data_IF_886467472349
#
_entry.id   IF_886467472349
#
_cell.length_a   1.000
_cell.length_b   1.000
_cell.length_c   1.000
_cell.angle_alpha   90.00
_cell.angle_beta   90.00
_cell.angle_gamma   90.00
#
_symmetry.space_group_name_H-M   'P 1'
#
loop_
_entity.id
_entity.type
_entity.pdbx_description
1 polymer ?
#
# COMPACT_ATOMS: atom_id res chain seq x y z
N UNK A 1 7.89 1.02 -8.54
CA UNK A 1 7.46 2.21 -8.59
C UNK A 1 7.37 2.84 -6.97
N UNK A 2 7.37 4.10 -6.78
CA UNK A 2 7.26 4.57 -5.02
C UNK A 2 6.03 4.89 -4.86
N UNK A 3 5.45 4.16 -3.25
CA UNK A 3 4.28 5.19 -2.60
C UNK A 3 4.77 5.72 -1.37
N UNK A 4 4.14 6.93 -1.41
CA UNK A 4 4.40 7.34 0.29
C UNK A 4 3.05 6.76 1.29
N UNK A 5 3.29 6.34 2.06
CA UNK A 5 2.71 6.43 3.09
C UNK A 5 2.35 6.99 4.39
N UNK A 6 1.13 8.21 4.50
CA UNK A 6 1.17 9.04 5.42
C UNK A 6 0.21 8.65 6.35
N UNK A 7 0.91 7.86 7.41
CA UNK A 7 0.39 7.10 9.29
C UNK A 7 0.78 8.21 10.01
N UNK A 8 -0.30 8.57 10.76
CA UNK A 8 -0.53 8.70 12.23
C UNK A 8 0.32 9.95 12.15
N UNK A 9 -0.07 11.06 11.53
CA UNK A 9 0.12 12.28 11.20
C UNK A 9 -1.27 13.43 10.64
N UNK A 10 -0.91 14.64 11.49
CA UNK A 10 -2.05 15.62 11.01
C UNK A 10 -2.66 15.73 9.41
N UNK A 11 -3.23 15.99 9.34
CA UNK A 11 -4.28 16.25 7.66
C UNK A 11 -3.48 17.60 7.25
N UNK A 12 -2.50 18.63 7.77
CA UNK A 12 -1.76 20.03 7.06
C UNK A 12 -0.58 19.33 6.72
N UNK A 13 0.03 18.23 8.04
CA UNK A 13 1.50 17.87 7.59
C UNK A 13 1.47 16.77 6.44
N UNK A 14 0.23 16.02 6.25
CA UNK A 14 -0.27 15.13 5.23
C UNK A 14 0.16 16.14 3.80
N UNK A 15 -0.47 17.02 3.64
CA UNK A 15 -0.77 17.90 2.02
C UNK A 15 0.80 18.80 2.21
N UNK A 16 1.70 19.08 3.27
CA UNK A 16 2.66 19.57 3.34
C UNK A 16 3.59 18.16 2.85
N UNK A 17 3.74 17.45 3.19
CA UNK A 17 4.70 16.35 2.91
C UNK A 17 4.59 15.63 1.42
N UNK A 18 3.39 15.76 0.88
CA UNK A 18 3.23 15.23 -0.82
C UNK A 18 3.47 16.24 -1.25
N UNK A 19 3.33 18.06 -1.19
CA UNK A 19 3.83 18.90 -1.67
C UNK A 19 5.46 18.94 -2.21
N UNK A 20 6.08 18.41 -0.82
CA UNK A 20 7.63 18.48 -1.13
C UNK A 20 8.04 17.32 -1.76
N UNK A 21 7.37 15.94 -2.11
CA UNK A 21 7.83 14.77 -2.29
C UNK A 21 7.56 14.63 -3.57
N UNK A 22 6.06 14.88 -4.27
CA UNK A 22 5.53 14.26 -5.29
C UNK A 22 5.66 14.48 -6.37
N UNK A 23 7.04 14.64 -6.53
CA UNK A 23 7.84 14.72 -8.22
C UNK A 23 8.51 12.89 -8.15
N UNK A 24 8.85 12.60 -6.78
CA UNK A 24 9.59 11.12 -6.43
C UNK A 24 8.84 10.29 -6.24
N UNK A 25 7.49 10.58 -6.16
CA UNK A 25 6.76 9.77 -5.82
C UNK A 25 5.26 9.37 -6.90
N UNK A 26 4.92 7.77 -6.78
CA UNK A 26 4.15 7.41 -8.35
C UNK A 26 2.92 7.64 -7.25
N UNK A 27 2.83 6.43 -5.87
CA UNK A 27 1.38 6.60 -5.22
C UNK A 27 1.21 7.29 -4.39
N UNK A 28 0.41 7.89 -3.67
CA UNK A 28 -0.07 8.64 -2.23
C UNK A 28 -1.38 8.00 -1.80
N UNK A 29 -0.35 7.52 -0.69
CA UNK A 29 -1.31 6.54 0.43
C UNK A 29 -1.71 7.18 1.20
N UNK A 30 -3.28 6.88 1.79
CA UNK A 30 -3.60 7.24 3.06
C UNK A 30 -3.90 6.65 3.78
N UNK A 31 -2.96 6.43 4.83
CA UNK A 31 -3.10 5.44 5.77
C UNK A 31 -4.16 4.96 6.77
N UNK A 32 -4.30 4.10 6.74
CA UNK A 32 -5.42 3.63 7.89
C UNK A 32 -5.91 4.82 9.22
N UNK A 33 -4.70 5.11 10.08
CA UNK A 33 -4.96 6.23 10.85
C UNK A 33 -5.26 7.65 10.76
N UNK A 34 -4.88 8.02 9.47
CA UNK A 34 -5.32 8.94 9.09
C UNK A 34 -6.68 9.31 8.46
N UNK A 35 -7.07 7.77 7.75
CA UNK A 35 -8.79 7.44 7.16
C UNK A 35 -9.74 7.93 8.53
N UNK A 36 -9.06 6.87 9.58
CA UNK A 36 -10.20 7.26 10.81
C UNK A 36 -9.95 8.44 11.72
N UNK A 37 -9.07 9.38 11.50
CA UNK A 37 -9.33 10.61 12.41
C UNK A 37 -10.08 11.42 11.47
N UNK A 38 -9.76 11.58 10.16
CA UNK A 38 -10.51 12.88 9.13
C UNK A 38 -11.41 11.97 8.41
N UNK A 39 -11.88 10.79 8.04
CA UNK A 39 -13.02 9.88 7.19
C UNK A 39 -12.22 10.46 5.46
N UNK A 40 -13.14 10.41 4.62
CA UNK A 40 -12.83 10.07 3.16
C UNK A 40 -12.96 11.52 2.87
N UNK A 41 -13.16 12.67 3.44
CA UNK A 41 -12.89 13.86 2.53
C UNK A 41 -11.38 14.46 2.92
N UNK A 42 -10.56 13.48 3.44
CA UNK A 42 -8.99 14.12 3.33
C UNK A 42 -8.59 13.21 1.50
N UNK A 43 -9.31 11.83 1.92
CA UNK A 43 -8.96 11.39 0.24
C UNK A 43 -8.82 12.07 -0.91
N UNK A 44 -10.33 12.50 -0.88
CA UNK A 44 -10.78 13.44 -1.90
C UNK A 44 -10.36 15.18 -1.88
N UNK A 45 -10.00 15.25 -1.24
CA UNK A 45 -9.27 16.89 -1.01
C UNK A 45 -7.44 16.14 -1.60
N UNK A 46 -6.94 14.94 -1.58
CA UNK A 46 -5.44 14.61 -1.90
C UNK A 46 -5.77 14.29 -3.05
N UNK A 47 -6.94 13.82 -3.74
CA UNK A 47 -7.27 13.21 -5.04
C UNK A 47 -7.61 14.30 -6.32
N UNK A 48 -8.03 15.42 -5.60
CA UNK A 48 -8.47 16.87 -6.33
C UNK A 48 -6.89 17.71 -6.33
N UNK A 49 -6.30 17.46 -5.24
CA UNK A 49 -5.33 18.37 -5.54
C UNK A 49 -3.48 17.63 -6.17
N UNK A 50 -4.03 16.47 -6.70
CA UNK A 50 -3.23 15.78 -7.09
C UNK A 50 -3.49 14.56 -7.78
N UNK A 51 -4.32 15.13 -8.87
CA UNK A 51 -5.04 13.86 -9.93
C UNK A 51 -4.37 13.28 -10.93
N UNK A 52 -3.07 13.75 -10.81
CA UNK A 52 -2.00 12.67 -11.74
C UNK A 52 -1.14 11.67 -11.03
N UNK A 53 -1.93 11.47 -9.71
CA UNK A 53 -1.03 10.76 -8.73
C UNK A 53 -2.42 9.28 -8.86
N UNK A 54 -1.67 8.38 -8.40
CA UNK A 54 -2.72 7.20 -8.19
C UNK A 54 -2.67 7.43 -6.44
N UNK A 55 -3.69 7.10 -6.16
CA UNK A 55 -4.70 7.55 -4.58
C UNK A 55 -4.74 5.94 -3.98
N UNK A 56 -4.15 5.85 -3.48
CA UNK A 56 -4.56 4.63 -2.40
C UNK A 56 -4.96 4.90 -1.17
N UNK A 57 -6.39 4.60 -0.71
CA UNK A 57 -7.26 4.58 1.01
C UNK A 57 -6.85 3.33 1.51
N UNK A 58 -6.06 3.24 2.42
CA UNK A 58 -5.72 2.42 3.13
C UNK A 58 -6.97 1.94 4.20
N UNK A 59 -7.95 1.01 3.71
CA UNK A 59 -9.30 1.30 4.50
C UNK A 59 -8.71 -0.36 5.34
N UNK A 60 -7.98 -1.21 5.04
CA UNK A 60 -8.02 -2.83 5.90
C UNK A 60 -9.47 -2.81 5.81
N UNK A 61 -10.13 -2.95 5.05
CA UNK A 61 -11.34 -3.53 4.44
C UNK A 61 -11.52 -4.81 5.53
N UNK A 62 -12.00 -5.08 6.36
CA UNK A 62 -12.37 -6.71 7.24
C UNK A 62 -14.09 -6.85 6.57
N UNK A 63 -14.42 -6.09 6.89
CA UNK A 63 -16.10 -6.74 6.39
C UNK A 63 -17.29 -5.41 5.40
N UNK A 64 -17.98 -5.71 5.32
CA UNK A 64 -19.12 -4.88 4.75
C UNK A 64 -18.34 -4.48 3.27
N UNK A 65 -17.19 -5.56 2.33
CA UNK A 65 -16.57 -5.16 1.10
C UNK A 65 -16.97 -4.39 0.36
N UNK A 66 -18.35 -4.35 -0.46
CA UNK A 66 -18.46 -3.15 -1.11
C UNK A 66 -19.08 -1.66 -0.64
N UNK A 67 -18.99 -1.92 0.63
CA UNK A 67 -19.91 -0.74 1.06
C UNK A 67 -18.74 -0.02 1.08
N UNK A 68 -17.23 -0.41 2.05
CA UNK A 68 -16.36 0.29 2.09
C UNK A 68 -15.40 1.09 0.84
N UNK A 69 -16.03 -0.53 -0.18
CA UNK A 69 -15.30 0.35 -1.32
C UNK A 69 -15.50 0.72 -2.45
N UNK A 70 -17.17 0.78 -2.28
CA UNK A 70 -17.64 2.12 -2.56
C UNK A 70 -17.23 3.70 -2.05
N UNK A 71 -17.08 3.66 -0.72
CA UNK A 71 -17.11 4.73 -0.28
C UNK A 71 -15.56 5.08 -0.49
N UNK A 72 -14.15 4.67 -0.65
CA UNK A 72 -13.56 4.88 -0.90
C UNK A 72 -12.77 5.60 -2.77
N UNK A 73 -13.86 4.73 -3.26
CA UNK A 73 -13.55 5.12 -4.59
C UNK A 73 -14.52 6.39 -5.17
N UNK A 74 -15.87 6.67 -4.12
CA UNK A 74 -16.20 7.41 -4.60
C UNK A 74 -15.61 8.87 -4.28
N UNK A 75 -14.90 8.68 -3.00
CA UNK A 75 -14.08 9.31 -2.19
C UNK A 75 -12.82 10.04 -3.24
N UNK A 76 -12.94 9.14 -4.42
CA UNK A 76 -11.83 9.42 -5.49
C UNK A 76 -10.43 8.89 -5.32
N UNK A 77 -10.17 7.40 -4.49
CA UNK A 77 -9.46 6.94 -4.59
C UNK A 77 -9.47 5.91 -5.59
N UNK A 78 -7.85 5.02 -6.49
CA UNK A 78 -7.61 4.72 -7.59
C UNK A 78 -7.40 3.17 -7.28
N UNK A 79 -7.18 3.12 -5.72
CA UNK A 79 -6.56 2.19 -5.29
C UNK A 79 -7.12 2.01 -3.39
N UNK A 80 -7.64 0.99 -3.26
CA UNK A 80 -7.73 0.83 -1.90
C UNK A 80 -7.60 -0.47 -1.59
N UNK A 81 -7.41 -1.27 0.20
CA UNK A 81 -7.02 -1.97 0.63
C UNK A 81 -7.89 -3.04 1.80
N UNK A 82 -8.17 -4.38 1.20
CA UNK A 82 -8.89 -5.40 1.50
C UNK A 82 -7.69 -6.49 2.73
N UNK A 83 -7.99 -6.53 4.13
CA UNK A 83 -7.43 -7.65 4.52
C UNK A 83 -7.51 -8.92 3.94
N UNK A 84 -6.50 -9.66 3.76
CA UNK A 84 -6.53 -11.08 3.26
C UNK A 84 -7.16 -12.06 4.03
N UNK A 85 -7.35 -11.84 5.41
CA UNK A 85 -7.38 -12.75 6.25
C UNK A 85 -9.32 -12.77 6.45
N UNK A 86 -9.93 -11.77 5.44
CA UNK A 86 -11.05 -11.33 5.74
C UNK A 86 -11.72 -12.51 4.78
N UNK A 87 -13.25 -13.09 4.91
CA UNK A 87 -13.90 -13.63 4.77
C UNK A 87 -14.27 -13.35 3.19
N UNK A 88 -13.78 -14.80 2.32
CA UNK A 88 -13.73 -14.66 0.73
C UNK A 88 -15.15 -13.46 0.15
N UNK A 89 -16.12 -13.56 0.68
CA UNK A 89 -17.22 -12.64 0.45
C UNK A 89 -16.89 -11.21 0.17
N UNK A 90 -16.03 -10.70 1.58
CA UNK A 90 -15.86 -9.74 1.12
C UNK A 90 -15.03 -9.06 0.19
N UNK A 91 -13.65 -9.97 0.08
CA UNK A 91 -12.77 -9.75 -0.80
C UNK A 91 -13.74 -10.10 -2.27
N UNK A 92 -14.42 -10.80 -3.04
CA UNK A 92 -14.81 -10.80 -4.24
C UNK A 92 -15.71 -9.81 -4.09
N UNK A 93 -16.59 -9.55 -3.58
CA UNK A 93 -17.21 -8.22 -3.39
C UNK A 93 -16.30 -6.58 -3.51
N UNK A 94 -15.78 -6.78 -2.89
CA UNK A 94 -14.15 -5.55 -2.88
C UNK A 94 -13.87 -5.28 -4.73
N UNK A 95 -13.88 -6.57 -5.13
CA UNK A 95 -13.27 -7.24 -6.43
C UNK A 95 -14.23 -6.70 -7.17
N UNK A 96 -15.61 -7.16 -6.94
CA UNK A 96 -16.50 -6.59 -8.29
C UNK A 96 -17.11 -4.96 -8.44
N UNK A 97 -16.81 -4.24 -7.26
CA UNK A 97 -16.71 -2.78 -7.22
C UNK A 97 -16.03 -2.32 -7.68
N UNK A 98 -14.15 -2.56 -7.70
CA UNK A 98 -13.60 -2.12 -8.35
C UNK A 98 -13.72 -2.15 -9.56
N UNK A 99 -13.70 -3.69 -9.99
CA UNK A 99 -14.23 -3.69 -11.71
C UNK A 99 -15.47 -2.99 -12.63
N UNK A 100 -16.44 -2.80 -11.49
CA UNK A 100 -17.48 -1.60 -11.78
C UNK A 100 -16.91 -0.31 -11.87
N UNK A 101 -15.62 -0.19 -11.38
CA UNK A 101 -15.64 1.65 -11.20
C UNK A 101 -14.28 1.74 -12.21
N UNK A 102 -13.27 0.63 -12.93
CA UNK A 102 -12.07 0.43 -13.86
C UNK A 102 -11.22 0.81 -12.54
N UNK A 103 -11.59 0.09 -11.50
CA UNK A 103 -10.03 0.70 -10.48
C UNK A 103 -9.74 -0.61 -10.00
N UNK A 104 -8.52 -0.49 -8.77
CA UNK A 104 -8.06 -1.73 -7.87
C UNK A 104 -8.01 -1.99 -6.50
N UNK A 105 -7.95 -2.96 -6.21
CA UNK A 105 -8.12 -3.57 -4.83
C UNK A 105 -6.51 -3.98 -4.85
N UNK A 106 -5.95 -3.55 -3.35
CA UNK A 106 -5.07 -4.35 -2.80
C UNK A 106 -4.80 -4.90 -1.74
N UNK A 107 -5.20 -6.47 -1.74
CA UNK A 107 -5.13 -6.65 -0.57
C UNK A 107 -3.64 -7.21 0.49
N UNK A 108 -3.95 -6.32 1.62
CA UNK A 108 -3.05 -6.29 2.57
C UNK A 108 -3.03 -7.97 3.27
N UNK A 109 -1.73 -8.83 3.54
CA UNK A 109 -1.05 -9.62 3.50
C UNK A 109 -0.79 -9.59 5.49
N UNK A 110 -1.00 -8.38 5.79
CA UNK A 110 -0.37 -8.30 7.16
C UNK A 110 -1.81 -9.29 8.10
N UNK A 111 -0.80 -9.86 8.43
CA UNK A 111 -1.28 -11.49 9.69
C UNK A 111 -1.37 -12.84 8.65
N UNK A 112 -1.12 -12.73 7.95
CA UNK A 112 -1.36 -13.95 6.83
C UNK A 112 -0.29 -14.78 7.03
N UNK A 113 -0.13 -16.05 7.72
CA UNK A 113 1.20 -16.83 8.18
C UNK A 113 1.21 -18.05 7.47
N UNK A 114 0.31 -18.08 6.49
CA UNK A 114 0.55 -19.89 5.72
C UNK A 114 0.22 -18.92 3.90
N UNK A 115 0.94 -20.05 3.30
CA UNK A 115 1.08 -19.71 1.91
C UNK A 115 -0.16 -20.42 1.02
N UNK A 116 -1.12 -21.14 1.84
CA UNK A 116 -2.90 -21.27 1.20
C UNK A 116 -3.02 -20.54 0.83
N UNK A 117 -3.20 -19.52 1.77
CA UNK A 117 -4.13 -18.53 1.56
C UNK A 117 -4.19 -17.55 0.82
N UNK A 118 -2.85 -17.41 0.38
CA UNK A 118 -2.10 -16.49 -0.85
C UNK A 118 -2.52 -17.15 -1.89
N UNK A 119 -2.45 -18.43 -2.63
CA UNK A 119 -3.05 -19.46 -2.98
C UNK A 119 -4.72 -19.22 -3.39
N UNK A 120 -5.21 -19.21 -2.77
CA UNK A 120 -6.78 -19.22 -2.19
C UNK A 120 -7.16 -17.53 -2.81
N UNK A 121 -6.35 -16.52 -2.78
CA UNK A 121 -6.68 -15.37 -3.19
C UNK A 121 -6.41 -15.02 -4.74
N UNK A 122 -5.30 -15.64 -4.81
CA UNK A 122 -4.86 -15.98 -6.73
C UNK A 122 -6.38 -16.83 -7.38
N UNK A 123 -6.63 -17.99 -6.89
CA UNK A 123 -7.95 -18.37 -7.38
C UNK A 123 -9.23 -17.86 -7.09
N UNK A 124 -9.68 -16.98 -6.71
CA UNK A 124 -10.42 -15.79 -5.97
C UNK A 124 -10.71 -14.77 -7.25
N UNK A 125 -9.35 -14.45 -7.72
CA UNK A 125 -9.02 -13.57 -9.08
C UNK A 125 -8.36 -12.22 -8.33
N UNK A 126 -7.68 -12.20 -7.29
CA UNK A 126 -6.79 -11.72 -6.31
C UNK A 126 -5.78 -11.18 -7.99
N UNK A 127 -5.35 -9.65 -7.61
CA UNK A 127 -4.31 -9.41 -8.90
C UNK A 127 -3.15 -8.66 -8.15
N UNK A 128 -3.54 -7.66 -7.00
CA UNK A 128 -2.29 -6.86 -6.25
C UNK A 128 -2.41 -7.40 -4.77
N UNK A 129 -1.37 -7.61 -4.37
CA UNK A 129 -1.04 -7.59 -2.54
C UNK A 129 -0.26 -6.66 -2.13
N UNK A 130 -0.32 -6.74 -1.49
CA UNK A 130 0.88 -5.60 0.03
C UNK A 130 1.22 -6.32 0.73
N UNK A 131 2.75 -7.03 0.47
CA UNK A 131 3.61 -8.10 1.63
C UNK A 131 3.70 -6.54 2.70
N UNK A 132 3.46 -6.75 3.81
CA UNK A 132 3.83 -5.80 4.90
C UNK A 132 4.65 -6.72 5.91
N UNK A 133 5.91 -6.51 6.22
CA UNK A 133 6.65 -6.60 6.89
C UNK A 133 6.93 -5.73 8.09
N UNK A 134 6.37 -6.04 9.62
CA UNK A 134 6.37 -5.25 10.46
C UNK A 134 7.79 -4.79 10.70
N UNK A 135 8.81 -3.95 11.18
CA UNK A 135 9.66 -3.64 11.34
C UNK A 135 10.20 -4.42 12.73
N UNK A 136 9.53 -4.60 13.27
CA UNK A 136 10.06 -5.72 14.41
C UNK A 136 10.78 -6.98 13.62
N UNK A 137 10.26 -7.62 12.71
CA UNK A 137 10.41 -8.94 11.86
C UNK A 137 11.68 -8.37 10.97
N UNK A 138 11.91 -7.19 10.46
CA UNK A 138 13.71 -7.22 9.72
C UNK A 138 14.61 -7.98 10.40
N UNK A 139 15.51 -8.43 9.34
CA UNK A 139 16.91 -9.24 9.84
C UNK A 139 16.58 -10.51 9.18
N UNK A 140 17.90 -11.25 9.55
CA UNK A 140 17.81 -12.92 9.14
C UNK A 140 16.18 -13.64 8.40
N UNK A 141 15.31 -13.56 9.48
CA UNK A 141 13.96 -13.73 9.39
C UNK A 141 13.14 -13.09 8.71
N UNK A 142 13.50 -12.23 7.71
CA UNK A 142 12.92 -11.31 6.76
C UNK A 142 13.24 -11.88 5.47
N UNK A 143 14.26 -12.69 5.53
CA UNK A 143 15.03 -12.93 4.06
C UNK A 143 14.28 -14.27 3.88
N UNK A 144 14.23 -15.33 5.62
CA UNK A 144 13.49 -16.44 5.18
C UNK A 144 11.87 -16.51 4.71
N UNK A 145 11.16 -15.26 5.31
CA UNK A 145 9.58 -15.03 5.12
C UNK A 145 9.38 -14.78 3.63
N UNK A 146 10.67 -13.83 3.02
CA UNK A 146 10.47 -13.52 1.47
C UNK A 146 10.70 -14.38 0.88
N UNK A 147 11.60 -15.44 1.13
CA UNK A 147 12.41 -16.26 -0.17
C UNK A 147 10.96 -17.36 -0.19
N UNK A 148 10.22 -18.03 1.20
CA UNK A 148 9.40 -18.96 1.26
C UNK A 148 8.09 -18.21 0.55
N UNK A 149 7.79 -17.28 0.71
CA UNK A 149 6.41 -16.42 -0.32
C UNK A 149 6.68 -16.08 -1.78
N UNK A 150 7.94 -16.55 -2.20
CA UNK A 150 8.33 -16.32 -3.50
C UNK A 150 7.73 -16.51 -4.83
N UNK A 151 7.43 -18.07 -4.51
CA UNK A 151 6.71 -18.96 -5.27
C UNK A 151 5.44 -18.59 -5.26
N UNK A 152 4.72 -18.28 -4.25
CA UNK A 152 3.16 -18.39 -4.27
C UNK A 152 2.86 -16.85 -4.86
N UNK A 153 4.16 -15.55 -4.69
CA UNK A 153 3.63 -14.16 -5.01
C UNK A 153 4.13 -14.33 -6.91
N UNK A 154 4.27 -15.28 -7.11
CA UNK A 154 4.48 -14.74 -8.75
C UNK A 154 2.86 -14.31 -9.65
N UNK A 155 3.13 -13.66 -10.23
CA UNK A 155 1.80 -13.29 -11.40
C UNK A 155 0.77 -11.98 -10.69
N UNK A 156 1.59 -11.60 -9.21
CA UNK A 156 0.40 -10.67 -8.86
C UNK A 156 1.59 -9.23 -9.00
N UNK A 157 0.89 -8.03 -8.96
CA UNK A 157 1.19 -6.79 -8.38
C UNK A 157 1.66 -7.03 -7.22
N UNK A 158 2.61 -6.86 -6.62
CA UNK A 158 2.97 -7.25 -5.60
C UNK A 158 3.69 -5.61 -4.90
N UNK A 159 3.13 -4.78 -4.08
CA UNK A 159 3.45 -4.03 -3.03
C UNK A 159 4.27 -4.69 -2.10
N UNK A 160 5.32 -3.82 -1.50
CA UNK A 160 6.14 -4.14 -0.30
C UNK A 160 6.18 -2.84 0.61
N UNK A 161 6.10 -3.20 1.82
CA UNK A 161 6.27 -2.47 2.82
C UNK A 161 6.39 -3.05 4.20
N UNK A 162 6.93 -2.40 5.53
CA UNK A 162 7.04 -1.80 6.40
C UNK A 162 8.51 -1.64 6.42
N UNK A 163 8.42 -0.56 7.07
CA UNK A 163 10.24 0.26 7.56
C UNK A 163 11.08 0.45 6.54
N UNK A 164 10.45 0.62 5.08
CA UNK A 164 12.01 0.32 4.38
C UNK A 164 12.41 1.71 3.90
N UNK A 165 13.94 1.38 3.93
CA UNK A 165 15.04 2.40 3.97
C UNK A 165 16.13 1.65 2.71
N UNK A 166 16.71 2.78 2.86
CA UNK A 166 17.70 2.48 1.67
C UNK A 166 18.68 0.92 1.50
N UNK A 167 18.85 0.59 3.01
CA UNK A 167 19.92 -0.55 3.16
C UNK A 167 18.95 -1.81 2.88
N UNK A 168 17.61 -1.51 3.10
CA UNK A 168 17.01 -3.00 2.96
C UNK A 168 16.33 -2.90 1.45
N UNK A 169 16.46 -2.12 0.73
CA UNK A 169 15.82 -2.20 -0.78
C UNK A 169 16.29 -3.36 -1.34
N UNK A 170 17.49 -4.10 -1.19
CA UNK A 170 18.02 -4.57 -2.15
C UNK A 170 17.67 -6.04 -1.24
N UNK A 171 16.94 -6.34 0.05
CA UNK A 171 16.29 -7.26 0.42
C UNK A 171 14.97 -7.80 -0.21
N UNK A 172 14.14 -6.47 -0.16
CA UNK A 172 12.50 -6.66 -0.83
C UNK A 172 13.11 -7.11 -2.49
N UNK A 173 14.14 -6.49 -3.58
CA UNK A 173 14.15 -6.88 -4.59
C UNK A 173 13.92 -8.42 -4.88
N UNK A 174 14.69 -9.20 -4.49
CA UNK A 174 14.30 -10.67 -4.26
C UNK A 174 12.60 -11.17 -4.67
N UNK A 175 12.36 -10.14 -4.18
CA UNK A 175 10.39 -10.44 -4.14
C UNK A 175 10.11 -9.90 -6.02
N UNK A 176 10.97 -9.18 -6.58
CA UNK A 176 10.14 -8.20 -7.79
C UNK A 176 9.63 -7.48 -7.44
N UNK A 177 9.41 -6.79 -6.38
CA UNK A 177 8.21 -5.69 -6.16
C UNK A 177 7.70 -4.89 -7.30
N UNK A 178 6.72 -4.67 -7.39
CA UNK A 178 6.08 -3.55 -8.40
C UNK A 178 6.31 -2.00 -7.57
N UNK A 179 5.85 -2.03 -6.24
CA UNK A 179 5.79 -1.05 -5.58
C UNK A 179 6.51 -1.02 -4.20
N UNK A 180 7.40 -0.28 -3.77
CA UNK A 180 7.66 0.25 -2.54
C UNK A 180 7.14 1.03 -1.79
N UNK A 181 6.25 0.78 -0.31
CA UNK A 181 5.57 1.77 0.29
C UNK A 181 6.42 2.16 1.26
N UNK A 182 7.35 3.30 1.53
CA UNK A 182 8.11 4.26 2.10
C UNK A 182 7.56 5.24 3.20
N UNK A 183 7.08 4.83 4.67
CA UNK A 183 6.71 5.69 5.22
C UNK A 183 7.66 6.39 6.17
N UNK A 184 7.84 6.08 7.32
CA UNK A 184 8.89 7.23 8.17
C UNK A 184 9.91 7.19 8.11
N UNK A 185 11.06 6.80 6.69
CA UNK A 185 12.18 6.99 6.10
C UNK A 185 12.01 8.39 5.34
N UNK A 186 10.75 9.05 4.63
CA UNK A 186 10.52 9.94 4.39
C UNK A 186 9.91 10.77 5.18
N UNK A 187 8.38 10.67 5.94
CA UNK A 187 7.85 11.27 6.48
C UNK A 187 8.47 11.85 7.94
N UNK A 188 9.47 11.03 8.68
CA UNK A 188 10.56 11.22 9.75
C UNK A 188 11.57 11.90 9.79
N UNK A 189 11.96 12.33 8.37
CA UNK A 189 13.08 12.62 7.90
C UNK A 189 13.30 14.45 8.28
N UNK A 190 14.18 15.27 8.50
CA UNK A 190 14.53 16.40 8.26
C UNK A 190 14.53 17.17 7.34
N UNK A 191 14.54 16.38 5.89
CA UNK A 191 14.34 16.89 4.68
C UNK A 191 13.86 15.46 3.77
N UNK A 192 12.51 15.45 3.84
CA UNK A 192 11.50 14.86 3.41
C UNK A 192 12.11 14.64 1.93
N UNK A 193 11.90 15.69 0.71
CA UNK A 193 12.43 15.88 -0.39
C UNK A 193 13.40 15.26 -0.73
N UNK A 194 14.75 15.24 0.22
CA UNK A 194 16.27 14.59 -0.02
C UNK A 194 15.75 12.70 0.26
N UNK A 195 15.07 12.68 1.06
CA UNK A 195 15.11 11.44 1.59
C UNK A 195 13.97 10.69 -0.11
N UNK A 196 12.72 11.13 -0.31
CA UNK A 196 12.38 10.89 -1.61
C UNK A 196 13.24 10.71 -2.60
N UNK A 197 14.04 11.33 -2.76
CA UNK A 197 14.69 11.24 -4.16
C UNK A 197 15.98 10.02 -4.06
N UNK A 198 16.55 10.27 -2.42
CA UNK A 198 17.57 9.09 -2.31
C UNK A 198 16.44 7.71 -2.62
N UNK A 199 15.38 7.57 -2.52
CA UNK A 199 15.10 6.31 -2.29
C UNK A 199 14.69 6.06 -3.81
N UNK A 200 14.09 7.14 -4.85
CA UNK A 200 14.28 6.94 -6.15
C UNK A 200 15.90 6.12 -7.18
N UNK A 201 16.69 7.02 -6.19
CA UNK A 201 18.13 6.81 -6.56
C UNK A 201 18.48 4.94 -6.47
N UNK A 202 18.35 4.34 -5.24
CA UNK A 202 18.58 3.62 -4.67
C UNK A 202 17.42 2.29 -5.43
N UNK A 203 16.60 2.68 -5.55
CA UNK A 203 15.33 1.72 -6.41
C UNK A 203 15.85 1.39 -7.81
N UNK A 204 16.39 2.77 -8.43
CA UNK A 204 16.86 2.55 -9.62
C UNK A 204 16.09 3.37 -11.00
N UNK A 205 15.66 4.39 -10.29
CA UNK A 205 14.97 5.37 -11.25
C UNK A 205 15.40 6.67 -11.77
#
# INVERSE_FOLDING_TARGET
MIQIALDRMGKEECFKIVAQINRYIDYIEIGTGVIKQYGMSIVQEMKERYPEKEILADMKTCDAGKHETHQAFEAGADYTTVMGFSADKTIIDSLQVAEEHRKHIVVDLLGITTKDRILELKEIGVKAVSMHIGKDMQGETSLEILENYQDVLEGFTIFVAGGIDPECVQYFSKLNPNVYIIGSYITGSLNPEQAAKNMQEVIGK
#
